data_IF_019887727932
#
_entry.id   IF_019887727932
#
_cell.length_a   1.000
_cell.length_b   1.000
_cell.length_c   1.000
_cell.angle_alpha   90.00
_cell.angle_beta   90.00
_cell.angle_gamma   90.00
#
_symmetry.space_group_name_H-M   'P 1'
#
loop_
_entity.id
_entity.type
_entity.pdbx_description
1 polymer ?
#
# COMPACT_ATOMS: atom_id res chain seq x y z
N UNK A 1 6.71 17.43 -4.85
CA UNK A 1 6.56 17.05 -3.83
C UNK A 1 4.97 17.26 -3.12
N UNK A 2 4.42 16.10 -3.44
CA UNK A 2 2.73 16.13 -3.28
C UNK A 2 2.53 15.01 -1.89
N UNK A 3 2.51 15.91 -0.98
CA UNK A 3 2.31 15.34 0.72
C UNK A 3 1.07 14.80 1.21
N UNK A 4 0.71 13.59 1.46
CA UNK A 4 -0.52 13.42 1.82
C UNK A 4 -0.69 12.92 3.34
N UNK A 5 -1.09 13.76 4.51
CA UNK A 5 -1.38 13.26 5.90
C UNK A 5 -2.57 12.12 6.10
N UNK A 6 -3.47 12.63 5.45
CA UNK A 6 -5.05 11.68 4.98
C UNK A 6 -4.43 9.83 4.73
N UNK A 7 -3.36 9.93 3.88
CA UNK A 7 -3.20 8.66 3.05
C UNK A 7 -1.64 7.73 4.18
N UNK A 8 -2.25 6.84 4.79
CA UNK A 8 -1.74 6.03 5.44
C UNK A 8 -1.31 4.61 4.29
N UNK A 9 -0.16 4.59 4.08
CA UNK A 9 0.43 3.35 3.00
C UNK A 9 0.88 2.10 4.26
N UNK A 10 -0.01 0.91 4.21
CA UNK A 10 0.69 -0.02 5.11
C UNK A 10 1.46 -1.09 4.12
N UNK A 11 2.22 -1.15 4.22
CA UNK A 11 3.45 -1.79 4.05
C UNK A 11 4.17 -3.12 4.64
N UNK A 12 4.19 -4.33 4.29
CA UNK A 12 4.96 -5.27 4.31
C UNK A 12 6.37 -5.39 4.09
N UNK A 13 7.62 -5.08 5.00
CA UNK A 13 8.64 -5.32 4.43
C UNK A 13 8.88 -6.94 4.12
N UNK A 14 9.68 -6.67 2.68
CA UNK A 14 9.84 -7.97 1.53
C UNK A 14 8.91 -8.52 0.71
N UNK A 15 7.87 -7.09 0.64
CA UNK A 15 6.47 -7.73 -0.60
C UNK A 15 7.04 -6.91 -1.63
N UNK A 16 6.85 -8.06 -3.09
CA UNK A 16 7.46 -7.12 -4.47
C UNK A 16 6.44 -6.27 -4.95
N UNK A 17 5.23 -6.25 -4.23
CA UNK A 17 4.06 -5.49 -4.85
C UNK A 17 4.13 -4.10 -4.20
N UNK A 18 4.65 -4.21 -2.79
CA UNK A 18 4.74 -2.82 -2.22
C UNK A 18 5.90 -1.63 -2.56
N UNK A 19 7.22 -2.62 -3.21
CA UNK A 19 7.94 -2.10 -3.44
C UNK A 19 7.83 -1.52 -5.13
N UNK A 20 6.53 -1.66 -5.69
CA UNK A 20 6.12 -1.16 -6.73
C UNK A 20 5.13 0.16 -6.59
N UNK A 21 4.49 0.14 -5.90
CA UNK A 21 3.83 1.30 -5.24
C UNK A 21 5.03 2.32 -4.73
N UNK A 22 5.71 2.06 -3.73
CA UNK A 22 6.97 2.47 -2.99
C UNK A 22 7.84 3.68 -4.62
N UNK A 23 8.12 2.48 -5.50
CA UNK A 23 8.79 3.21 -6.71
C UNK A 23 8.07 3.89 -7.42
N UNK A 24 6.51 3.95 -7.27
CA UNK A 24 5.99 5.17 -8.31
C UNK A 24 5.61 5.94 -7.50
N UNK A 25 5.70 6.18 -6.11
CA UNK A 25 5.80 7.54 -5.33
C UNK A 25 7.27 7.46 -5.56
N UNK A 26 8.32 7.21 -5.51
CA UNK A 26 9.48 7.86 -5.56
C UNK A 26 9.47 8.13 -6.98
N UNK A 27 9.64 7.92 -7.82
CA UNK A 27 9.38 8.79 -9.53
C UNK A 27 8.58 9.90 -9.36
N UNK A 28 7.51 9.92 -8.57
CA UNK A 28 6.81 11.20 -8.48
C UNK A 28 6.72 12.11 -6.93
N UNK A 29 7.81 11.41 -6.75
CA UNK A 29 8.14 12.47 -5.60
C UNK A 29 7.03 12.97 -4.49
N UNK A 30 6.45 11.88 -4.14
CA UNK A 30 4.95 11.35 -3.28
C UNK A 30 5.32 11.04 -1.92
N UNK A 31 5.02 11.81 -0.99
CA UNK A 31 5.20 11.33 0.36
C UNK A 31 3.96 11.37 1.31
N UNK A 32 3.66 9.56 1.21
CA UNK A 32 2.70 9.26 2.21
C UNK A 32 3.46 8.81 3.61
N UNK A 33 2.42 8.45 4.24
CA UNK A 33 2.86 7.74 5.91
C UNK A 33 3.37 6.53 5.17
N UNK A 34 4.46 5.50 5.16
CA UNK A 34 4.51 4.29 5.32
C UNK A 34 4.34 3.49 6.88
N UNK A 35 3.05 2.96 7.06
CA UNK A 35 3.08 1.85 8.10
C UNK A 35 3.66 0.58 7.94
N UNK A 36 4.50 0.02 8.32
CA UNK A 36 5.11 -1.49 8.71
C UNK A 36 4.09 -2.43 9.67
N UNK A 37 3.48 -3.10 8.79
CA UNK A 37 2.38 -3.91 9.26
C UNK A 37 3.05 -4.94 10.25
N UNK A 38 4.65 -5.56 10.27
CA UNK A 38 4.99 -5.45 11.28
C UNK A 38 5.29 -5.09 12.37
N UNK A 39 5.49 -4.27 12.56
CA UNK A 39 5.86 -2.98 13.85
C UNK A 39 5.10 -2.83 14.50
N UNK A 40 5.30 -2.98 15.63
CA UNK A 40 3.78 -2.95 17.08
C UNK A 40 2.44 -3.15 16.61
N UNK A 41 1.46 -2.36 16.70
CA UNK A 41 0.27 -2.99 16.22
C UNK A 41 -0.48 -2.67 14.84
N UNK A 42 0.69 -2.33 13.91
CA UNK A 42 0.09 -1.68 12.41
C UNK A 42 -0.89 -2.68 11.85
N UNK A 43 -0.29 -4.17 12.09
CA UNK A 43 -0.44 -5.29 11.07
C UNK A 43 -2.05 -5.29 12.26
N UNK A 44 -2.65 -5.34 13.18
CA UNK A 44 -3.37 -5.96 14.28
C UNK A 44 -4.75 -4.37 13.46
N UNK A 45 -4.26 -3.60 13.27
CA UNK A 45 -5.13 -1.85 13.52
C UNK A 45 -5.76 -2.34 11.94
N UNK A 46 -4.78 -2.35 10.92
CA UNK A 46 -5.39 -2.59 9.30
C UNK A 46 -6.39 -4.16 9.38
N UNK A 47 -6.27 -5.09 10.19
CA UNK A 47 -7.00 -6.23 10.48
C UNK A 47 -8.20 -5.74 10.91
N UNK A 48 -7.90 -4.72 12.05
CA UNK A 48 -9.39 -4.40 12.74
C UNK A 48 -10.06 -3.19 11.78
N UNK A 49 -9.61 -2.12 10.87
CA UNK A 49 -9.77 -1.73 10.49
C UNK A 49 -10.73 -2.14 8.82
N UNK A 50 -9.75 -2.92 8.40
CA UNK A 50 -10.23 -3.11 7.18
C UNK A 50 -10.34 -5.06 6.66
N UNK A 51 -10.31 -5.71 7.61
CA UNK A 51 -10.64 -6.75 7.81
C UNK A 51 -10.19 -8.37 7.51
N UNK A 52 -8.91 -7.71 6.76
CA UNK A 52 -8.04 -8.49 5.39
C UNK A 52 -6.15 -7.69 6.04
N UNK A 53 -5.66 -9.49 6.23
CA UNK A 53 -4.40 -9.41 6.43
C UNK A 53 -3.42 -9.32 5.09
N UNK A 54 -4.20 -7.74 4.06
CA UNK A 54 -3.58 -7.87 2.75
C UNK A 54 -2.51 -6.53 2.71
N UNK A 55 -1.82 -6.70 1.72
CA UNK A 55 -0.05 -5.89 1.71
C UNK A 55 -0.43 -5.63 -0.17
N UNK A 56 0.18 -4.46 -0.54
CA UNK A 56 -0.08 -3.14 0.28
C UNK A 56 -1.60 -2.88 0.10
N UNK A 57 -1.77 -2.35 1.18
CA UNK A 57 -3.00 -1.46 1.57
C UNK A 57 -2.84 0.02 1.94
N UNK A 58 -3.42 0.90 1.64
CA UNK A 58 -3.84 2.31 1.49
C UNK A 58 -4.96 2.92 2.20
N UNK A 59 -4.75 3.49 3.46
CA UNK A 59 -5.77 3.79 3.91
C UNK A 59 -6.23 5.25 3.79
N UNK A 60 -7.58 5.26 3.43
CA UNK A 60 -7.43 7.21 2.91
C UNK A 60 -8.92 7.32 4.03
N UNK A 61 -8.40 8.63 4.61
CA UNK A 61 -9.79 8.85 5.44
C UNK A 61 -10.41 7.66 6.52
N UNK A 62 -9.83 7.26 7.02
CA UNK A 62 -10.09 6.12 7.42
C UNK A 62 -10.35 4.36 6.72
N UNK A 63 -10.42 4.45 5.23
CA UNK A 63 -10.77 3.42 4.65
C UNK A 63 -10.01 2.41 3.82
N UNK A 64 -9.76 1.43 3.81
CA UNK A 64 -8.56 0.57 3.49
C UNK A 64 -9.07 0.43 1.95
N UNK A 65 -7.70 0.67 1.24
CA UNK A 65 -7.88 0.31 -0.31
C UNK A 65 -6.80 -1.04 -0.13
N UNK A 66 -7.22 -1.99 -1.13
CA UNK A 66 -6.39 -2.99 -1.55
C UNK A 66 -5.96 -3.06 -3.09
N UNK A 67 -5.29 -3.83 -3.55
CA UNK A 67 -4.80 -4.00 -4.68
C UNK A 67 -3.67 -2.94 -5.21
N UNK A 68 -2.57 -3.32 -5.64
CA UNK A 68 -1.22 -2.43 -5.53
C UNK A 68 -1.85 -1.81 -7.12
N UNK A 69 -2.50 -1.77 -7.84
CA UNK A 69 -3.26 -1.14 -9.11
C UNK A 69 -3.94 0.26 -8.66
N UNK A 70 -4.90 -0.36 -8.07
CA UNK A 70 -5.97 0.90 -7.58
C UNK A 70 -5.67 1.69 -6.99
N UNK A 71 -4.20 1.67 -5.68
CA UNK A 71 -3.62 2.50 -5.54
C UNK A 71 -2.77 3.63 -6.16
N UNK A 72 -1.96 2.74 -7.06
CA UNK A 72 -0.96 3.61 -8.21
C UNK A 72 -1.78 4.44 -8.72
N UNK A 73 -3.38 4.26 -9.17
CA UNK A 73 -4.45 5.22 -10.17
C UNK A 73 -4.07 6.14 -9.78
N UNK A 74 -5.02 5.97 -8.19
CA UNK A 74 -5.35 6.71 -6.82
C UNK A 74 -4.57 7.99 -7.41
N UNK A 75 -3.41 7.55 -6.69
CA UNK A 75 -2.48 8.45 -6.15
C UNK A 75 -2.08 9.10 -7.74
N UNK A 76 -1.86 8.82 -8.51
CA UNK A 76 -1.91 9.00 -9.95
C UNK A 76 -2.75 10.75 -10.16
N UNK A 77 -4.11 9.78 -10.22
CA UNK A 77 -5.37 10.88 -10.23
C UNK A 77 -5.17 12.01 -9.38
N UNK A 78 -4.46 11.74 -8.00
CA UNK A 78 -4.18 12.74 -7.02
C UNK A 78 -3.65 13.24 -7.10
N UNK A 79 -2.82 13.42 -8.03
CA UNK A 79 -1.38 14.45 -8.44
C UNK A 79 -1.49 14.56 -9.55
N UNK A 80 -2.28 14.57 -10.77
CA UNK A 80 -2.60 14.72 -12.12
C UNK A 80 -1.90 14.10 -12.99
N UNK A 81 -0.70 12.92 -12.65
CA UNK A 81 0.22 11.99 -13.19
C UNK A 81 -0.54 10.58 -14.06
N UNK A 82 -0.03 10.20 -14.80
CA UNK A 82 -0.55 9.35 -15.50
C UNK A 82 -0.06 7.96 -14.76
N UNK A 83 -1.02 7.13 -14.39
CA UNK A 83 -0.23 6.10 -14.00
C UNK A 83 0.33 4.75 -15.05
N UNK A 84 1.35 4.80 -14.44
CA UNK A 84 2.20 3.64 -15.31
C UNK A 84 0.96 2.38 -15.86
N UNK A 85 1.38 2.00 -17.41
CA UNK A 85 0.32 0.79 -17.51
C UNK A 85 0.34 -0.32 -17.04
N UNK A 86 -0.53 -1.11 -16.38
CA UNK A 86 -0.76 -2.10 -15.61
C UNK A 86 -0.10 -2.96 -15.96
N UNK A 87 1.08 -3.52 -15.99
CA UNK A 87 1.88 -4.49 -15.69
C UNK A 87 1.04 -6.00 -15.56
N UNK A 88 0.30 -6.06 -15.42
CA UNK A 88 -1.30 -6.68 -15.19
C UNK A 88 -0.49 -7.47 -13.96
N UNK A 89 0.48 -7.30 -12.83
CA UNK A 89 1.09 -7.67 -11.62
C UNK A 89 0.45 -6.57 -10.95
N UNK A 90 -1.25 -6.81 -10.85
CA UNK A 90 -1.71 -6.21 -9.64
C UNK A 90 -1.77 -7.66 -8.59
N UNK A 91 -1.38 -7.91 -7.70
CA UNK A 91 -1.34 -8.97 -6.98
C UNK A 91 -1.13 -8.42 -5.25
N UNK A 92 -1.69 -8.86 -4.26
CA UNK A 92 -1.07 -8.81 -3.00
C UNK A 92 -0.38 -9.81 -2.06
N UNK A 93 0.43 -9.50 -1.09
CA UNK A 93 0.98 -10.19 -0.37
C UNK A 93 -0.24 -10.69 1.18
N UNK A 94 -0.51 -11.67 1.52
CA UNK A 94 -1.25 -11.85 2.36
C UNK A 94 -0.32 -11.95 3.80
N UNK A 95 -0.45 -11.41 4.51
CA UNK A 95 0.65 -12.15 6.08
C UNK A 95 -0.22 -12.62 6.72
N UNK A 96 0.47 -13.72 7.55
CA UNK A 96 0.19 -14.81 8.51
C UNK A 96 0.39 -14.36 10.02
N UNK A 97 -0.41 -14.84 11.06
CA UNK A 97 -0.38 -14.62 12.41
C UNK A 97 1.16 -15.34 12.54
N UNK A 98 2.32 -15.14 13.55
CA UNK A 98 3.41 -15.51 13.25
C UNK A 98 4.85 -15.23 12.55
N UNK A 99 4.77 -14.27 11.71
CA UNK A 99 5.46 -13.42 11.00
C UNK A 99 5.90 -13.98 9.21
N UNK A 100 5.00 -14.95 8.96
CA UNK A 100 5.21 -15.24 7.56
C UNK A 100 4.32 -14.33 6.50
N UNK A 101 4.68 -14.47 5.22
CA UNK A 101 3.83 -13.68 4.45
C UNK A 101 3.72 -14.62 3.09
N UNK A 102 2.32 -14.70 2.31
CA UNK A 102 2.45 -15.45 0.81
C UNK A 102 1.96 -14.20 -0.20
N UNK A 103 3.01 -14.52 -1.18
CA UNK A 103 2.76 -13.28 -2.42
C UNK A 103 1.60 -14.60 -3.56
N UNK A 104 0.68 -13.84 -3.39
CA UNK A 104 -0.19 -14.69 -4.31
C UNK A 104 0.12 -14.20 -5.54
#
# INVERSE_FOLDING_TARGET
MATFDDLKLYVLPGCPYCAKVDRFMDEHDIKVEHLDVTQGTNGDDLVALGGKRQCPCLVIDGKPMYESGDIIEYLAGRIGAKAPASDGASGACHFTPGGGHVCD
#
